data_IF_402591626562
#
_entry.id   IF_402591626562
#
_cell.length_a   1.000
_cell.length_b   1.000
_cell.length_c   1.000
_cell.angle_alpha   90.00
_cell.angle_beta   90.00
_cell.angle_gamma   90.00
#
_symmetry.space_group_name_H-M   'P 1'
#
loop_
_entity.id
_entity.type
_entity.pdbx_description
1 polymer ?
#
# COMPACT_ATOMS: atom_id res chain seq x y z
N UNK A 1 37.35 -1.81 -66.60
CA UNK A 1 36.85 -0.97 -66.22
C UNK A 1 36.51 -1.52 -64.45
N UNK A 2 36.01 -0.17 -63.70
CA UNK A 2 36.42 -0.56 -62.04
C UNK A 2 35.09 -0.76 -61.46
N UNK A 3 35.14 -1.56 -60.29
CA UNK A 3 33.81 -2.00 -59.58
C UNK A 3 34.22 -0.78 -58.83
N UNK A 4 32.84 -1.00 -58.01
CA UNK A 4 32.34 0.10 -57.10
C UNK A 4 32.34 -0.06 -55.68
N UNK A 5 32.47 1.30 -54.55
CA UNK A 5 32.67 0.67 -53.41
C UNK A 5 31.12 -0.14 -52.60
N UNK A 6 31.67 -0.74 -51.54
CA UNK A 6 30.25 -1.28 -51.39
C UNK A 6 29.29 0.38 -51.07
N UNK A 7 27.96 -0.45 -51.28
CA UNK A 7 26.45 0.66 -50.82
C UNK A 7 26.35 0.15 -49.81
N UNK A 8 25.86 0.79 -49.02
CA UNK A 8 25.25 0.43 -47.38
C UNK A 8 26.21 -0.38 -46.58
N UNK A 9 26.81 0.30 -46.64
CA UNK A 9 27.71 -0.20 -44.97
C UNK A 9 28.29 1.08 -44.49
N UNK A 10 28.24 0.22 -42.94
CA UNK A 10 28.36 1.41 -42.02
C UNK A 10 29.69 1.97 -41.40
N UNK A 11 29.61 3.44 -42.13
CA UNK A 11 30.90 3.98 -42.46
C UNK A 11 31.43 4.78 -41.12
N UNK A 12 30.98 4.06 -40.00
CA UNK A 12 31.28 4.40 -38.38
C UNK A 12 32.46 3.12 -38.44
N UNK A 13 32.08 1.82 -39.17
CA UNK A 13 32.52 0.40 -38.78
C UNK A 13 33.49 0.46 -40.15
N UNK A 14 33.57 0.78 -40.90
CA UNK A 14 33.90 0.38 -41.94
C UNK A 14 35.08 1.50 -42.44
N UNK A 15 36.68 1.07 -42.54
CA UNK A 15 37.56 1.91 -43.08
C UNK A 15 37.38 1.96 -45.21
N UNK A 16 37.15 2.69 -45.88
CA UNK A 16 36.71 2.37 -47.33
C UNK A 16 37.96 3.23 -48.01
N UNK A 17 39.11 3.51 -47.45
CA UNK A 17 39.97 4.63 -47.66
C UNK A 17 40.62 3.77 -48.98
N UNK A 18 40.94 2.77 -49.20
CA UNK A 18 41.69 1.89 -50.09
C UNK A 18 40.87 1.30 -51.67
N UNK A 19 39.25 1.51 -50.77
CA UNK A 19 38.89 0.92 -51.76
C UNK A 19 37.61 1.81 -52.70
N UNK A 20 38.22 3.02 -52.58
CA UNK A 20 36.89 4.16 -53.55
C UNK A 20 36.84 3.51 -54.78
N UNK A 21 37.85 3.35 -55.54
CA UNK A 21 38.01 2.84 -56.89
C UNK A 21 39.13 1.46 -56.91
N UNK A 22 38.42 0.38 -57.50
CA UNK A 22 39.04 -1.05 -57.78
C UNK A 22 39.28 -1.38 -59.38
N UNK A 23 40.53 -0.80 -59.76
CA UNK A 23 40.55 -1.54 -60.96
C UNK A 23 40.19 -3.42 -61.32
N UNK A 24 39.87 -3.65 -62.41
CA UNK A 24 39.90 -5.38 -62.88
C UNK A 24 41.14 -5.56 -62.25
N UNK A 25 40.67 -6.79 -61.91
CA UNK A 25 42.07 -7.83 -61.56
C UNK A 25 42.88 -7.22 -60.64
N UNK A 26 42.56 -6.19 -59.75
CA UNK A 26 43.27 -5.62 -58.61
C UNK A 26 42.35 -5.88 -57.34
N UNK A 27 43.23 -5.71 -56.19
CA UNK A 27 42.69 -6.01 -54.52
C UNK A 27 42.43 -4.50 -54.01
N UNK A 28 42.09 -4.57 -52.35
CA UNK A 28 42.08 -3.14 -51.83
C UNK A 28 41.79 -4.01 -50.15
N UNK A 29 42.27 -3.23 -49.23
CA UNK A 29 42.11 -3.81 -48.04
C UNK A 29 40.81 -3.17 -47.19
N UNK A 30 39.75 -3.54 -47.18
CA UNK A 30 38.67 -3.35 -46.43
C UNK A 30 39.38 -3.40 -44.61
N UNK A 31 39.37 -2.52 -43.94
CA UNK A 31 39.87 -3.15 -42.32
C UNK A 31 38.78 -1.83 -41.77
N UNK A 32 38.70 -2.25 -40.25
CA UNK A 32 38.18 -1.13 -39.44
C UNK A 32 38.06 -0.11 -38.92
N UNK A 33 36.94 0.70 -39.20
CA UNK A 33 37.51 2.07 -39.02
C UNK A 33 37.70 2.94 -37.41
N UNK A 34 39.42 2.88 -37.32
CA UNK A 34 40.05 3.21 -35.82
C UNK A 34 40.26 4.55 -35.44
N UNK A 35 40.28 4.71 -34.56
CA UNK A 35 38.68 4.95 -33.69
C UNK A 35 37.44 4.45 -34.23
N UNK A 36 36.33 3.88 -33.77
CA UNK A 36 36.44 3.06 -32.69
C UNK A 36 36.66 2.01 -32.60
N UNK A 37 36.76 1.15 -33.73
CA UNK A 37 36.58 -0.17 -33.82
C UNK A 37 38.19 -1.05 -33.94
N UNK A 38 37.86 -1.72 -33.77
CA UNK A 38 39.58 -2.85 -33.93
C UNK A 38 39.34 -4.38 -34.17
N UNK A 39 39.80 -4.75 -35.38
CA UNK A 39 39.37 -6.00 -36.12
C UNK A 39 40.90 -6.21 -36.75
N UNK A 40 40.60 -7.33 -37.82
CA UNK A 40 41.72 -7.96 -39.08
C UNK A 40 41.16 -7.06 -40.23
N UNK A 41 41.66 -6.94 -40.97
CA UNK A 41 41.55 -6.01 -42.34
C UNK A 41 41.10 -7.86 -43.47
N UNK A 42 40.52 -7.28 -43.79
CA UNK A 42 39.22 -8.42 -45.40
C UNK A 42 40.05 -7.47 -46.83
N UNK A 43 40.60 -8.71 -47.36
CA UNK A 43 40.50 -7.96 -48.94
C UNK A 43 39.75 -8.51 -49.74
N UNK A 44 39.01 -7.12 -50.37
CA UNK A 44 38.08 -7.66 -51.47
C UNK A 44 38.77 -7.02 -52.47
N UNK A 45 38.22 -7.73 -53.74
CA UNK A 45 38.36 -7.83 -55.38
C UNK A 45 37.68 -7.33 -56.39
N UNK A 46 38.08 -6.99 -57.15
CA UNK A 46 37.86 -6.54 -58.46
C UNK A 46 37.68 -7.77 -59.10
N UNK A 47 36.63 -8.68 -60.07
CA UNK A 47 36.81 -9.82 -61.18
C UNK A 47 37.89 -9.24 -62.35
N UNK A 48 38.76 -9.83 -62.36
CA UNK A 48 39.49 -9.73 -64.15
C UNK A 48 38.56 -9.90 -65.09
N UNK A 49 39.07 -9.04 -65.84
CA UNK A 49 38.05 -8.82 -67.37
C UNK A 49 36.43 -8.22 -66.73
N UNK A 50 36.76 -7.48 -65.62
CA UNK A 50 34.91 -6.59 -65.37
C UNK A 50 35.02 -5.46 -66.41
N UNK A 51 33.75 -5.14 -67.52
CA UNK A 51 33.07 -4.43 -67.84
C UNK A 51 31.78 -4.10 -67.74
N UNK A 52 31.94 -4.12 -66.75
CA UNK A 52 30.36 -3.09 -66.18
C UNK A 52 30.73 -2.66 -64.93
N UNK A 53 30.68 -0.83 -65.23
CA UNK A 53 31.21 0.37 -64.21
C UNK A 53 30.22 -0.08 -62.86
N UNK A 54 29.11 -0.73 -62.79
CA UNK A 54 28.20 -0.81 -61.89
C UNK A 54 28.66 -1.98 -60.64
N UNK A 55 29.49 -2.90 -61.37
CA UNK A 55 30.14 -4.26 -60.44
C UNK A 55 30.63 -4.08 -59.19
N UNK A 56 30.10 -5.01 -58.42
CA UNK A 56 30.12 -4.23 -57.29
C UNK A 56 31.74 -5.12 -56.71
N UNK A 57 32.20 -4.90 -55.70
CA UNK A 57 33.80 -5.61 -55.06
C UNK A 57 32.86 -6.81 -54.52
N UNK A 58 34.24 -7.67 -55.07
CA UNK A 58 33.62 -9.32 -54.11
C UNK A 58 34.49 -9.20 -52.72
N UNK A 59 33.85 -8.78 -51.36
CA UNK A 59 34.47 -9.03 -50.61
C UNK A 59 33.67 -9.63 -49.33
N UNK A 60 34.08 -10.12 -48.12
CA UNK A 60 33.11 -10.29 -46.90
C UNK A 60 33.42 -9.57 -46.12
N UNK A 61 32.89 -9.28 -45.02
CA UNK A 61 32.87 -8.43 -43.70
C UNK A 61 34.07 -8.79 -42.74
N UNK A 62 34.62 -8.13 -42.61
CA UNK A 62 35.98 -8.08 -41.49
C UNK A 62 35.27 -8.22 -40.10
N UNK A 63 35.91 -8.86 -39.26
CA UNK A 63 34.93 -8.79 -37.98
C UNK A 63 35.87 -7.34 -37.29
N UNK A 64 34.86 -6.42 -37.33
CA UNK A 64 34.97 -5.33 -36.16
C UNK A 64 34.55 -5.23 -35.14
N UNK A 65 35.25 -5.41 -33.92
CA UNK A 65 34.71 -5.21 -32.63
C UNK A 65 35.09 -4.04 -32.05
N UNK A 66 33.87 -3.55 -31.27
CA UNK A 66 34.16 -1.64 -31.12
C UNK A 66 35.72 -1.84 -29.85
N UNK A 67 35.90 -0.88 -29.80
CA UNK A 67 37.53 -0.85 -28.99
C UNK A 67 36.90 0.53 -28.05
N UNK A 68 35.89 0.08 -27.09
CA UNK A 68 35.73 1.40 -25.72
C UNK A 68 37.17 1.84 -25.15
N UNK A 69 37.63 2.63 -24.43
CA UNK A 69 38.68 3.19 -23.54
C UNK A 69 38.00 3.12 -22.51
N UNK A 70 38.80 2.46 -21.79
CA UNK A 70 38.39 2.59 -20.24
C UNK A 70 38.23 4.30 -19.72
N UNK A 71 38.49 5.25 -20.48
CA UNK A 71 38.33 6.44 -20.12
C UNK A 71 37.30 7.62 -20.12
N UNK A 72 36.03 6.48 -19.90
CA UNK A 72 34.55 7.51 -19.72
C UNK A 72 34.49 7.69 -18.20
N UNK A 73 34.14 8.80 -17.87
CA UNK A 73 33.55 8.63 -16.11
C UNK A 73 32.54 7.68 -15.97
N UNK A 74 32.91 6.91 -14.71
CA UNK A 74 31.81 5.71 -14.58
C UNK A 74 30.44 6.70 -14.37
N UNK A 75 29.63 6.03 -14.89
CA UNK A 75 28.17 6.58 -14.89
C UNK A 75 27.66 6.40 -13.40
N UNK A 76 26.69 7.23 -13.34
CA UNK A 76 25.87 7.13 -11.80
C UNK A 76 25.53 5.54 -11.53
N UNK A 77 25.86 5.11 -9.94
CA UNK A 77 24.89 3.44 -10.14
C UNK A 77 26.09 2.45 -9.91
N UNK A 78 27.00 2.53 -10.71
CA UNK A 78 28.27 1.82 -10.92
C UNK A 78 29.46 2.36 -10.73
N UNK A 79 30.58 0.93 -9.72
CA UNK A 79 31.92 1.23 -10.00
C UNK A 79 32.54 0.60 -10.59
N UNK A 80 34.19 0.92 -11.37
CA UNK A 80 35.27 0.26 -12.44
C UNK A 80 36.11 0.17 -11.11
N UNK A 81 37.15 -1.15 -10.92
CA UNK A 81 37.66 -1.48 -10.68
C UNK A 81 38.60 -1.09 -10.73
N UNK A 82 40.23 -1.11 -10.90
CA UNK A 82 41.60 -0.88 -11.51
C UNK A 82 41.94 -2.03 -12.34
N UNK A 83 40.85 -3.55 -12.19
CA UNK A 83 41.33 -4.32 -13.40
C UNK A 83 40.14 -4.50 -14.28
N UNK A 84 39.40 -4.14 -14.26
CA UNK A 84 38.24 -4.02 -15.13
C UNK A 84 37.29 -4.46 -14.64
N UNK A 85 37.08 -5.05 -13.14
CA UNK A 85 35.72 -5.60 -13.08
C UNK A 85 34.66 -4.08 -12.48
N UNK A 86 33.06 -4.79 -13.01
CA UNK A 86 32.08 -3.51 -12.86
C UNK A 86 31.67 -4.23 -11.52
N UNK A 87 31.30 -3.23 -10.94
CA UNK A 87 30.18 -3.55 -9.65
C UNK A 87 29.15 -1.85 -9.26
N UNK A 88 28.22 -2.76 -8.45
CA UNK A 88 27.08 -1.33 -8.44
C UNK A 88 28.02 -0.58 -7.05
N UNK A 89 27.01 0.87 -7.65
CA UNK A 89 27.59 1.86 -6.15
C UNK A 89 26.66 1.21 -5.22
N UNK A 90 27.20 1.47 -4.34
CA UNK A 90 26.46 1.46 -2.63
C UNK A 90 24.45 1.83 -2.61
N UNK A 91 24.52 2.49 -3.49
CA UNK A 91 23.06 2.84 -3.54
C UNK A 91 22.75 2.16 -5.05
N UNK A 92 22.53 1.18 -5.13
CA UNK A 92 22.39 0.27 -6.71
C UNK A 92 22.84 -1.25 -6.05
N UNK A 93 22.01 -2.11 -6.49
CA UNK A 93 21.87 -3.53 -6.00
C UNK A 93 21.70 -4.16 -7.47
N UNK A 94 22.41 -5.25 -8.16
CA UNK A 94 22.00 -5.89 -9.58
C UNK A 94 23.75 -6.95 -9.72
N UNK A 95 23.29 -7.67 -11.06
CA UNK A 95 24.29 -7.76 -11.49
C UNK A 95 24.87 -7.22 -12.43
N UNK A 96 25.84 -6.00 -12.75
CA UNK A 96 26.85 -5.53 -13.34
C UNK A 96 27.24 -5.93 -14.11
N UNK A 97 27.18 -5.30 -15.48
CA UNK A 97 27.64 -5.55 -16.68
C UNK A 97 27.90 -4.47 -17.53
N UNK A 98 28.49 -4.45 -18.71
CA UNK A 98 28.79 -3.08 -19.47
C UNK A 98 28.83 -3.81 -20.77
N UNK A 99 28.48 -3.42 -21.88
CA UNK A 99 28.47 -3.03 -23.10
C UNK A 99 28.80 -2.44 -23.90
N UNK A 100 30.29 -2.52 -25.03
CA UNK A 100 30.52 -1.84 -25.45
C UNK A 100 29.33 -0.96 -26.46
N UNK A 101 29.47 0.16 -26.95
CA UNK A 101 28.16 0.29 -27.89
C UNK A 101 28.62 1.43 -28.95
N UNK A 102 28.81 1.77 -29.72
CA UNK A 102 29.05 2.86 -30.80
C UNK A 102 27.73 3.97 -30.99
N UNK A 103 27.97 5.12 -30.65
CA UNK A 103 26.73 5.76 -31.14
C UNK A 103 26.88 6.32 -32.43
N UNK A 104 25.76 7.11 -32.92
CA UNK A 104 25.52 8.21 -34.09
C UNK A 104 27.00 9.28 -34.71
N UNK A 105 27.87 9.48 -33.72
CA UNK A 105 29.45 9.72 -33.84
C UNK A 105 29.71 9.26 -34.11
N UNK A 106 29.49 7.94 -34.18
CA UNK A 106 30.78 6.89 -34.40
C UNK A 106 31.87 7.30 -33.07
N UNK A 107 31.49 7.45 -31.88
CA UNK A 107 32.13 7.14 -30.80
C UNK A 107 32.04 6.01 -29.74
N UNK A 108 32.88 5.16 -29.24
CA UNK A 108 32.55 4.06 -28.67
C UNK A 108 32.57 4.37 -27.40
N UNK A 109 31.59 3.61 -26.62
CA UNK A 109 30.92 4.26 -24.92
C UNK A 109 30.75 2.69 -24.28
N UNK A 110 31.06 2.82 -23.11
CA UNK A 110 30.74 1.93 -22.15
C UNK A 110 28.99 2.50 -21.85
N UNK A 111 28.11 1.35 -21.81
CA UNK A 111 27.07 1.54 -21.70
C UNK A 111 26.78 0.41 -20.73
N UNK A 112 27.10 0.94 -19.67
CA UNK A 112 26.56 -0.51 -18.04
C UNK A 112 25.31 -0.69 -17.98
N UNK A 113 24.84 -1.90 -17.56
CA UNK A 113 23.78 -2.37 -17.31
C UNK A 113 23.44 -3.09 -15.96
N UNK A 114 22.32 -3.51 -15.65
CA UNK A 114 22.13 -4.71 -14.29
C UNK A 114 22.69 -3.89 -13.01
N UNK A 115 22.57 -2.50 -12.95
CA UNK A 115 22.37 -2.03 -11.26
C UNK A 115 21.28 -0.89 -11.34
N UNK A 116 20.31 -1.53 -10.56
CA UNK A 116 19.30 -0.70 -10.16
C UNK A 116 19.21 -0.01 -9.09
N UNK A 117 18.50 1.41 -8.81
CA UNK A 117 18.72 1.59 -7.31
C UNK A 117 17.71 1.14 -6.74
N UNK A 118 18.30 1.49 -5.74
CA UNK A 118 17.89 0.73 -4.00
C UNK A 118 17.09 1.65 -3.84
N UNK A 119 15.81 1.28 -3.22
CA UNK A 119 14.73 2.08 -2.74
C UNK A 119 13.95 1.81 -2.01
N UNK A 120 14.32 2.70 -0.64
CA UNK A 120 13.08 2.58 0.63
C UNK A 120 11.69 1.81 0.24
N UNK A 121 11.31 1.28 1.16
CA UNK A 121 9.73 0.72 1.35
C UNK A 121 9.03 1.38 2.07
N UNK A 122 7.55 1.09 1.04
CA UNK A 122 6.57 1.60 1.89
C UNK A 122 5.83 1.34 2.48
N UNK A 123 5.34 1.66 4.18
CA UNK A 123 5.04 1.26 4.79
C UNK A 123 3.18 0.44 4.83
N UNK A 124 2.97 -0.19 5.06
CA UNK A 124 1.73 -0.75 5.16
C UNK A 124 0.50 -0.04 5.33
N UNK A 125 -0.72 -0.40 4.71
CA UNK A 125 -1.65 0.49 4.88
C UNK A 125 -2.78 -0.16 5.63
N UNK A 126 -2.46 -1.26 6.20
CA UNK A 126 -3.58 -1.82 7.10
C UNK A 126 -4.35 -1.40 7.97
N UNK A 127 -5.31 -1.13 8.52
CA UNK A 127 -6.16 -0.73 9.77
C UNK A 127 -5.18 0.32 9.92
N UNK A 128 -4.97 1.44 9.85
CA UNK A 128 -4.58 2.92 10.32
C UNK A 128 -5.01 3.77 11.27
N UNK A 129 -6.39 3.24 11.66
CA UNK A 129 -6.78 3.37 12.82
C UNK A 129 -7.04 2.98 14.13
N UNK A 130 -6.11 1.44 13.89
CA UNK A 130 -5.46 0.86 15.16
C UNK A 130 -4.23 0.91 15.01
N UNK A 131 -3.26 1.10 14.44
CA UNK A 131 -1.93 1.24 13.90
C UNK A 131 -1.24 2.63 13.76
N UNK A 132 -0.20 2.98 14.70
CA UNK A 132 0.61 4.00 14.21
C UNK A 132 2.01 3.21 13.53
N UNK A 133 2.21 3.81 12.52
CA UNK A 133 2.99 3.43 11.31
C UNK A 133 4.05 4.39 10.84
N UNK A 134 4.07 6.00 11.44
CA UNK A 134 4.41 7.18 11.65
C UNK A 134 6.51 6.79 11.54
N UNK A 135 6.74 5.85 12.12
CA UNK A 135 8.24 5.17 12.20
C UNK A 135 8.72 4.82 10.93
N UNK A 136 7.66 4.47 9.85
CA UNK A 136 7.75 3.23 8.87
C UNK A 136 7.87 4.40 7.86
N UNK A 137 7.64 5.45 7.32
CA UNK A 137 7.65 6.85 6.34
C UNK A 137 8.75 6.15 5.81
N UNK A 138 9.39 5.70 4.50
CA UNK A 138 10.84 5.66 4.04
C UNK A 138 11.68 5.12 4.48
N UNK A 139 11.48 3.62 4.78
CA UNK A 139 12.23 2.82 5.81
C UNK A 139 13.67 2.24 4.82
N UNK A 140 14.50 2.55 4.73
CA UNK A 140 15.59 2.45 3.84
C UNK A 140 15.85 0.98 3.97
N UNK A 141 16.32 0.24 2.44
CA UNK A 141 16.72 -1.00 1.95
C UNK A 141 17.64 -1.51 3.34
N UNK A 142 17.33 -3.12 4.37
CA UNK A 142 18.17 -3.45 4.87
C UNK A 142 17.18 -2.69 6.08
N UNK A 143 16.98 -1.62 6.73
CA UNK A 143 16.23 -0.87 7.24
C UNK A 143 15.26 -1.89 8.14
N UNK A 144 14.85 -1.57 9.59
CA UNK A 144 13.63 -2.00 9.85
C UNK A 144 12.78 -0.32 10.62
N UNK A 145 11.44 -0.80 10.80
CA UNK A 145 10.84 0.31 11.93
C UNK A 145 9.90 -0.48 12.96
N UNK A 146 9.36 0.11 13.84
CA UNK A 146 8.71 -0.39 14.69
C UNK A 146 6.86 0.41 14.74
N UNK A 147 5.89 -0.90 14.35
CA UNK A 147 4.27 -0.61 14.23
C UNK A 147 3.99 -0.90 15.85
N UNK A 148 3.33 0.10 16.16
CA UNK A 148 2.82 0.61 17.57
C UNK A 148 1.08 0.50 17.60
N UNK A 149 0.56 -0.05 18.68
CA UNK A 149 -1.11 0.04 18.57
C UNK A 149 -1.03 1.74 18.78
N UNK A 150 -1.65 2.39 17.53
CA UNK A 150 -1.86 3.68 17.86
C UNK A 150 -3.29 4.27 18.89
N UNK A 151 -3.00 5.35 19.59
CA UNK A 151 -3.93 5.60 21.06
C UNK A 151 -5.59 5.47 19.96
N UNK A 152 -6.36 5.16 21.16
CA UNK A 152 -6.79 4.41 22.48
C UNK A 152 -6.03 3.02 22.21
N UNK A 153 -6.19 2.36 21.34
CA UNK A 153 -5.35 1.25 21.52
C UNK A 153 -4.40 1.02 22.47
N UNK A 154 -4.21 -0.17 23.08
CA UNK A 154 -2.65 -0.42 23.85
C UNK A 154 -2.77 -2.03 23.08
N UNK A 155 -1.24 -2.04 23.37
CA UNK A 155 -0.96 -3.19 23.17
C UNK A 155 1.01 -3.28 22.85
N UNK A 156 1.64 -4.60 22.23
CA UNK A 156 2.61 -4.75 21.96
C UNK A 156 3.01 -3.58 21.22
N UNK A 157 4.38 -3.51 20.60
CA UNK A 157 4.81 -3.03 19.46
C UNK A 157 5.65 -4.76 18.36
N UNK A 158 5.33 -4.76 17.18
CA UNK A 158 6.01 -4.97 16.05
C UNK A 158 7.18 -4.58 14.86
N UNK A 159 8.15 -5.16 14.89
CA UNK A 159 9.01 -4.86 13.79
C UNK A 159 8.42 -5.25 12.67
N UNK A 160 8.60 -4.65 11.84
CA UNK A 160 8.40 -4.50 10.15
C UNK A 160 10.46 -3.97 9.50
N UNK A 161 10.34 -5.07 8.64
CA UNK A 161 11.15 -4.63 7.86
C UNK A 161 11.59 -4.10 6.64
N UNK A 162 12.51 -3.78 5.96
CA UNK A 162 12.83 -3.93 3.94
C UNK A 162 13.89 -4.53 4.03
N UNK A 163 13.70 -5.50 2.29
CA UNK A 163 14.54 -6.35 2.10
C UNK A 163 16.37 -5.38 1.97
N UNK A 164 17.20 -5.72 1.41
CA UNK A 164 18.60 -5.23 1.56
C UNK A 164 18.65 -4.44 0.17
N UNK A 165 18.08 -5.53 -0.58
CA UNK A 165 18.21 -5.72 -1.67
C UNK A 165 17.19 -5.05 -2.53
N UNK A 166 15.68 -4.30 -2.07
CA UNK A 166 15.26 -3.21 -2.66
C UNK A 166 15.44 -2.67 -3.87
N UNK A 167 14.55 -3.40 -5.13
CA UNK A 167 14.59 -2.19 -6.14
C UNK A 167 13.59 -1.89 -6.38
N UNK A 168 12.87 -2.46 -6.21
CA UNK A 168 11.27 -1.80 -6.36
C UNK A 168 10.80 -0.75 -5.72
N UNK A 169 10.34 0.35 -6.01
CA UNK A 169 9.98 1.69 -5.58
C UNK A 169 8.47 1.19 -4.74
N UNK A 170 7.91 0.33 -4.73
CA UNK A 170 6.10 0.06 -4.42
C UNK A 170 6.29 -1.10 -3.68
N UNK A 171 7.65 -2.08 -3.11
CA UNK A 171 7.67 -3.16 -1.85
C UNK A 171 7.01 -2.23 -1.12
N UNK A 172 6.38 -3.16 -0.11
CA UNK A 172 5.64 -3.03 1.15
C UNK A 172 6.71 -4.03 2.13
N UNK A 173 6.93 -2.98 3.26
CA UNK A 173 7.59 -3.82 4.26
C UNK A 173 7.10 -5.11 4.58
N UNK A 174 7.98 -5.76 4.85
CA UNK A 174 7.89 -7.44 5.62
C UNK A 174 7.40 -6.72 6.82
N UNK A 175 6.05 -6.87 6.73
CA UNK A 175 5.30 -7.00 8.45
C UNK A 175 4.44 -8.36 8.63
N UNK A 176 5.88 -9.31 8.60
CA UNK A 176 4.56 -10.66 8.73
C UNK A 176 4.46 -11.09 10.20
N UNK A 177 3.55 -12.07 10.83
CA UNK A 177 2.98 -12.15 11.71
C UNK A 177 4.14 -12.72 12.88
N UNK A 178 3.97 -12.12 14.33
CA UNK A 178 2.64 -11.89 14.79
C UNK A 178 2.43 -11.25 14.80
N UNK A 179 1.45 -9.95 14.28
CA UNK A 179 0.89 -8.78 14.24
C UNK A 179 0.67 -8.45 15.99
N UNK A 180 0.87 -7.17 16.22
CA UNK A 180 1.14 -6.48 17.74
C UNK A 180 -0.81 -6.59 18.01
N UNK A 181 -1.14 -7.28 18.83
CA UNK A 181 -2.64 -7.45 19.69
C UNK A 181 -2.87 -6.25 20.02
N UNK A 182 -3.67 -5.44 19.65
CA UNK A 182 -3.96 -3.94 19.82
C UNK A 182 -5.42 -3.59 20.00
N UNK A 183 -5.48 -3.49 21.32
CA UNK A 183 -6.95 -3.99 22.07
C UNK A 183 -7.72 -2.47 22.51
N UNK A 184 -8.61 -1.97 22.62
CA UNK A 184 -9.16 -1.42 23.46
C UNK A 184 -9.35 -1.48 24.83
N UNK A 185 -8.65 -1.11 25.56
CA UNK A 185 -8.55 -1.19 27.15
C UNK A 185 -9.89 -0.91 27.70
N UNK A 186 -10.35 0.56 27.17
CA UNK A 186 -11.30 1.18 28.20
C UNK A 186 -11.99 2.15 26.72
N UNK A 187 -13.26 2.10 26.64
CA UNK A 187 -13.61 3.51 25.68
C UNK A 187 -13.64 4.39 26.33
N UNK A 188 -13.66 5.67 25.61
CA UNK A 188 -13.03 7.05 25.96
C UNK A 188 -14.81 7.45 26.52
N UNK A 189 -14.54 8.15 27.64
CA UNK A 189 -16.04 8.81 28.22
C UNK A 189 -16.40 9.95 27.07
N UNK A 190 -18.03 9.52 26.98
CA UNK A 190 -18.84 10.24 25.81
C UNK A 190 -18.50 11.65 26.26
N UNK A 191 -18.27 12.72 25.44
CA UNK A 191 -18.22 14.12 25.55
C UNK A 191 -19.81 14.66 26.12
N UNK A 192 -21.22 13.99 25.81
CA UNK A 192 -21.92 13.96 26.28
C UNK A 192 -22.73 12.80 26.17
N UNK A 193 -22.87 12.35 27.57
CA UNK A 193 -23.95 11.13 28.11
C UNK A 193 -25.29 11.45 27.59
N UNK A 194 -25.55 10.44 27.02
CA UNK A 194 -27.50 10.57 26.19
C UNK A 194 -28.24 10.31 27.54
N UNK A 195 -29.33 10.63 27.61
CA UNK A 195 -30.24 11.11 28.44
C UNK A 195 -30.35 9.00 28.44
N UNK A 196 -31.06 9.18 30.21
CA UNK A 196 -31.04 7.53 30.69
C UNK A 196 -29.97 6.96 31.14
N UNK A 197 -28.81 7.23 31.12
CA UNK A 197 -27.26 7.07 31.58
C UNK A 197 -26.79 7.90 32.94
N UNK A 198 -26.13 7.56 33.41
CA UNK A 198 -25.07 8.21 34.51
C UNK A 198 -24.20 7.27 35.04
N UNK A 199 -22.95 8.28 34.79
CA UNK A 199 -21.65 7.48 35.16
C UNK A 199 -21.29 7.24 36.53
N UNK A 200 -21.06 6.05 37.20
CA UNK A 200 -20.62 5.97 38.46
C UNK A 200 -19.33 5.53 39.03
N UNK A 201 -18.39 5.76 39.85
CA UNK A 201 -17.16 5.14 40.16
C UNK A 201 -16.45 4.31 38.68
N UNK A 202 -17.56 2.94 39.22
CA UNK A 202 -17.20 1.90 38.18
C UNK A 202 -17.58 1.56 36.98
N UNK A 203 -19.04 1.78 36.86
CA UNK A 203 -19.89 1.31 36.30
C UNK A 203 -20.67 2.53 35.65
N UNK A 204 -21.26 1.97 34.39
CA UNK A 204 -22.72 2.89 34.13
C UNK A 204 -23.92 2.35 34.42
N UNK A 205 -24.84 3.31 35.21
CA UNK A 205 -26.19 2.70 35.84
C UNK A 205 -27.57 3.43 34.63
N UNK A 206 -28.59 3.16 34.43
CA UNK A 206 -29.69 3.78 34.11
C UNK A 206 -29.81 5.06 34.89
N UNK A 207 -29.92 6.21 34.53
CA UNK A 207 -30.56 6.91 35.20
C UNK A 207 -32.02 7.08 35.72
N UNK A 208 -32.61 8.12 36.73
CA UNK A 208 -33.76 8.37 37.31
C UNK A 208 -34.67 8.09 36.10
N UNK A 209 -36.01 7.05 36.31
CA UNK A 209 -36.82 7.08 35.19
C UNK A 209 -36.69 6.48 33.98
N UNK A 210 -35.57 5.53 34.01
CA UNK A 210 -35.07 4.33 33.31
C UNK A 210 -34.67 3.23 33.93
N UNK A 211 -35.35 2.38 33.12
CA UNK A 211 -34.46 1.11 34.01
C UNK A 211 -33.95 0.05 33.00
N UNK A 212 -33.78 -0.52 33.18
CA UNK A 212 -32.53 -2.35 32.19
C UNK A 212 -31.33 -2.21 32.58
N UNK A 213 -30.34 -3.17 32.33
CA UNK A 213 -28.90 -3.22 32.29
C UNK A 213 -28.01 -2.59 31.15
N UNK A 214 -27.35 -1.38 31.95
CA UNK A 214 -26.47 -0.76 30.47
C UNK A 214 -25.57 -1.57 30.21
N UNK A 215 -25.17 -0.86 28.70
CA UNK A 215 -24.02 -1.79 28.42
C UNK A 215 -23.26 -0.59 27.09
N UNK A 216 -21.79 -0.53 27.85
CA UNK A 216 -21.13 0.44 27.07
C UNK A 216 -20.17 -0.66 25.79
N UNK A 217 -19.99 -0.16 24.61
CA UNK A 217 -19.27 -0.62 23.48
C UNK A 217 -18.36 0.46 22.76
N UNK A 218 -17.68 -0.23 22.09
CA UNK A 218 -16.73 1.25 21.82
C UNK A 218 -17.27 1.08 20.29
N UNK A 219 -16.94 1.88 19.10
CA UNK A 219 -17.45 2.17 17.84
C UNK A 219 -16.67 3.03 17.35
N UNK A 220 -15.76 2.40 16.54
CA UNK A 220 -14.65 3.53 15.48
C UNK A 220 -15.36 3.70 13.94
N UNK A 221 -15.22 5.25 14.11
CA UNK A 221 -15.33 5.94 13.08
C UNK A 221 -14.92 5.80 11.89
N UNK A 222 -14.72 5.94 10.31
CA UNK A 222 -14.01 6.64 9.36
C UNK A 222 -12.75 7.49 9.46
N UNK A 223 -12.53 8.29 10.90
CA UNK A 223 -11.51 9.11 10.45
C UNK A 223 -10.74 8.15 12.02
N UNK A 224 -10.99 7.30 12.47
CA UNK A 224 -10.61 6.75 13.42
C UNK A 224 -10.56 7.23 15.02
N UNK A 225 -11.44 7.98 15.19
CA UNK A 225 -12.47 8.43 16.51
C UNK A 225 -12.81 7.50 16.85
N UNK A 226 -12.42 6.85 17.85
CA UNK A 226 -13.05 5.73 18.88
C UNK A 226 -14.25 6.75 19.65
N UNK A 227 -15.47 6.11 19.64
CA UNK A 227 -16.63 6.93 20.69
C UNK A 227 -17.22 5.38 21.64
N UNK A 228 -17.41 6.03 22.84
CA UNK A 228 -18.54 5.13 23.31
C UNK A 228 -19.99 5.15 23.13
N UNK A 229 -20.48 3.70 22.68
CA UNK A 229 -22.50 3.77 22.48
C UNK A 229 -22.82 3.16 23.55
N UNK A 230 -23.79 3.74 24.33
CA UNK A 230 -24.54 3.28 25.34
C UNK A 230 -25.80 2.92 24.95
N UNK A 231 -26.12 2.12 25.58
CA UNK A 231 -27.20 0.96 24.89
C UNK A 231 -27.79 0.24 26.50
N UNK A 232 -29.42 -0.36 26.64
CA UNK A 232 -29.57 -1.08 27.30
C UNK A 232 -30.44 -0.07 28.58
N UNK A 233 -31.07 0.77 28.49
CA UNK A 233 -31.43 1.68 29.28
C UNK A 233 -32.74 2.42 28.64
N UNK A 234 -33.98 1.86 29.08
CA UNK A 234 -34.68 2.34 28.41
C UNK A 234 -35.75 2.97 29.52
N UNK A 235 -36.60 4.42 29.15
CA UNK A 235 -37.60 5.08 29.52
C UNK A 235 -38.66 4.06 30.63
N UNK A 236 -38.52 4.53 31.70
CA UNK A 236 -40.40 3.63 32.76
C UNK A 236 -41.41 4.82 31.91
N UNK A 237 -42.40 3.65 31.65
CA UNK A 237 -43.53 3.71 31.16
C UNK A 237 -44.73 3.41 31.89
N UNK A 238 -45.71 4.42 32.02
CA UNK A 238 -46.80 4.44 33.34
C UNK A 238 -47.42 3.04 32.34
N UNK A 239 -48.09 2.38 33.08
CA UNK A 239 -48.87 1.25 33.21
C UNK A 239 -49.81 2.15 32.40
N UNK A 240 -50.53 1.07 31.36
CA UNK A 240 -51.59 1.26 30.74
C UNK A 240 -53.32 1.08 31.91
N UNK A 241 -54.32 1.92 31.53
CA UNK A 241 -55.56 1.61 32.42
C UNK A 241 -55.97 0.23 32.26
N UNK A 242 -56.30 -0.22 33.40
CA UNK A 242 -56.64 -1.63 33.85
C UNK A 242 -58.18 -1.44 33.20
N UNK A 243 -58.36 -2.70 32.48
CA UNK A 243 -59.90 -2.50 31.55
C UNK A 243 -60.54 -3.49 32.84
N UNK A 244 -61.33 -2.67 33.05
CA UNK A 244 -62.51 -2.84 34.33
C UNK A 244 -63.98 -2.97 33.84
N UNK A 245 -64.90 -3.87 33.94
CA UNK A 245 -66.37 -3.01 33.70
C UNK A 245 -66.69 -1.74 34.61
N UNK A 246 -66.45 -0.73 34.14
CA UNK A 246 -66.78 0.46 34.55
C UNK A 246 -68.13 1.05 35.53
N UNK A 247 -69.04 0.13 35.26
CA UNK A 247 -70.75 -0.41 35.81
C UNK A 247 -70.39 -0.86 36.93
N UNK A 248 -69.56 -1.63 37.50
CA UNK A 248 -69.36 -2.65 38.50
C UNK A 248 -68.27 -1.91 39.51
N UNK A 249 -67.05 -1.93 38.73
CA UNK A 249 -65.29 -1.46 39.81
C UNK A 249 -65.10 -0.09 39.00
N UNK A 250 -64.75 0.56 40.04
CA UNK A 250 -63.88 1.82 40.33
C UNK A 250 -62.52 1.61 39.90
N UNK A 251 -61.80 1.95 39.17
CA UNK A 251 -60.48 1.74 38.54
C UNK A 251 -60.03 3.41 38.26
N UNK A 252 -60.26 4.39 38.55
CA UNK A 252 -60.22 6.01 38.29
C UNK A 252 -59.10 5.69 39.23
N UNK A 253 -58.49 5.26 39.79
CA UNK A 253 -57.05 5.31 41.05
C UNK A 253 -56.12 4.76 40.00
N UNK A 254 -56.44 3.72 38.68
CA UNK A 254 -55.44 2.85 38.50
C UNK A 254 -55.00 3.88 36.82
N UNK A 255 -55.44 5.07 36.75
CA UNK A 255 -54.68 5.88 35.84
C UNK A 255 -53.55 6.58 35.43
N UNK A 256 -52.28 5.56 34.88
CA UNK A 256 -50.88 6.61 34.79
C UNK A 256 -50.60 6.22 35.93
N UNK A 257 -50.21 4.41 36.58
CA UNK A 257 -49.80 4.23 37.47
C UNK A 257 -48.31 4.04 37.19
N UNK A 258 -47.21 4.90 37.82
CA UNK A 258 -45.90 4.86 37.60
C UNK A 258 -45.49 3.20 37.65
N UNK A 259 -43.88 2.80 37.26
CA UNK A 259 -43.22 1.40 37.75
C UNK A 259 -43.31 1.64 38.61
N UNK A 260 -44.16 -0.05 39.03
CA UNK A 260 -43.53 -0.08 40.82
C UNK A 260 -44.63 0.28 41.85
N UNK A 261 -45.39 0.88 40.93
CA UNK A 261 -46.58 1.34 42.18
C UNK A 261 -47.44 0.80 42.01
N UNK A 262 -48.76 0.64 42.94
CA UNK A 262 -50.08 0.21 43.04
C UNK A 262 -51.16 1.25 43.41
N UNK A 263 -52.36 0.85 42.56
CA UNK A 263 -53.46 1.30 43.00
C UNK A 263 -54.67 0.40 43.28
N UNK A 264 -55.81 1.12 43.95
CA UNK A 264 -56.93 0.42 44.47
C UNK A 264 -57.74 0.56 43.29
N UNK A 265 -58.63 -0.81 43.39
CA UNK A 265 -59.90 -0.60 42.59
C UNK A 265 -60.70 -1.27 43.86
N UNK A 266 -62.11 -0.34 43.70
CA UNK A 266 -63.27 -0.07 44.39
C UNK A 266 -64.81 -0.68 43.51
N UNK A 267 -65.44 -1.33 44.33
CA UNK A 267 -66.71 -1.59 44.05
C UNK A 267 -67.07 -0.72 43.46
N UNK A 268 -68.04 0.14 43.25
CA UNK A 268 -69.14 1.28 42.55
C UNK A 268 -70.44 0.64 43.44
N UNK A 269 -70.74 1.55 43.94
CA UNK A 269 -71.99 1.85 44.59
C UNK A 269 -73.16 0.90 43.49
N UNK A 270 -74.22 0.14 43.76
CA UNK A 270 -74.67 -0.71 45.24
C UNK A 270 -73.51 -2.02 45.33
N UNK A 271 -72.70 -2.14 44.77
CA UNK A 271 -72.21 -3.44 44.40
C UNK A 271 -70.96 -3.10 46.19
N UNK A 272 -70.90 -4.39 46.70
CA UNK A 272 -69.74 -4.42 48.05
C UNK A 272 -68.98 -5.26 48.07
N UNK A 273 -68.05 -4.95 48.11
CA UNK A 273 -66.64 -6.06 48.26
C UNK A 273 -65.41 -5.51 49.05
N UNK A 274 -64.27 -6.26 49.07
CA UNK A 274 -63.06 -6.16 49.43
C UNK A 274 -62.38 -5.08 48.11
N UNK A 275 -61.45 -3.92 48.20
CA UNK A 275 -60.77 -3.14 47.19
C UNK A 275 -60.07 -4.47 46.84
N UNK A 276 -59.73 -4.12 45.65
CA UNK A 276 -58.79 -5.04 45.26
C UNK A 276 -57.28 -4.31 45.02
N UNK A 277 -56.17 -4.78 44.87
CA UNK A 277 -54.97 -4.27 44.35
C UNK A 277 -54.54 -4.84 42.84
N UNK A 278 -53.96 -3.65 42.12
CA UNK A 278 -53.51 -3.52 41.05
C UNK A 278 -52.35 -3.24 40.74
N UNK A 279 -50.97 -3.26 39.99
CA UNK A 279 -49.56 -3.25 40.15
C UNK A 279 -48.91 -3.20 39.01
N UNK A 280 -48.51 -2.20 38.86
CA UNK A 280 -48.01 -2.01 37.75
C UNK A 280 -45.97 -2.64 37.98
N UNK A 281 -45.49 -3.13 36.86
CA UNK A 281 -44.50 -3.55 37.23
C UNK A 281 -43.61 -2.59 37.31
N UNK A 282 -42.36 -2.89 38.25
CA UNK A 282 -41.09 -2.10 38.67
C UNK A 282 -40.35 -1.84 37.23
N UNK A 283 -40.23 -2.74 36.13
CA UNK A 283 -39.30 -2.53 34.91
C UNK A 283 -40.35 -2.23 34.15
N UNK A 284 -41.72 -1.61 34.15
CA UNK A 284 -42.64 -1.25 32.84
C UNK A 284 -41.91 -0.95 31.92
N UNK A 285 -41.41 -1.14 30.96
CA UNK A 285 -41.09 0.12 29.44
C UNK A 285 -42.30 0.18 27.88
N UNK A 286 -43.01 -0.97 28.22
CA UNK A 286 -44.30 -1.28 27.39
C UNK A 286 -45.43 -0.02 27.90
N UNK A 287 -45.10 1.08 26.71
CA UNK A 287 -46.60 1.72 27.38
C UNK A 287 -48.27 1.09 27.24
N UNK A 288 -48.21 0.04 26.55
CA UNK A 288 -49.82 -0.77 26.79
C UNK A 288 -49.66 -2.22 27.89
N UNK A 289 -48.69 -2.36 28.47
CA UNK A 289 -48.85 -2.84 29.73
C UNK A 289 -49.82 -2.65 30.64
N UNK A 290 -50.68 -3.51 31.04
CA UNK A 290 -51.57 -3.09 32.26
C UNK A 290 -51.46 -3.27 33.49
N UNK A 291 -51.87 -2.07 34.35
CA UNK A 291 -51.61 -2.29 35.51
C UNK A 291 -52.29 -3.29 35.87
#
# INVERSE_FOLDING_TARGET
VHCMAPFDVDLCMLNLSTCYVVMGGTTCDLGCNSPPYVGEATTAFCPDGNTDPFEPLNWSMPVCLPNCDARTPVPEGYRLAPDGTWSCADTHYGNPSAVCVVNDDCVAEWRPIGCDRLHPCVAPTDDLCRYNMSDCLHVPPGGQCLIRCREPFVGGASLARCEENNVDPMKILDWSPPRPSCALFICPEPEIVPPGYVRTADNWRCAEGYVGAPKAFCDMDAYCTVTTILSGCSRDEACWPLAVDECVMDASACMGVNPGDTCLVRCKAPYTGTPGVAACPADNIDPFAPV
#
